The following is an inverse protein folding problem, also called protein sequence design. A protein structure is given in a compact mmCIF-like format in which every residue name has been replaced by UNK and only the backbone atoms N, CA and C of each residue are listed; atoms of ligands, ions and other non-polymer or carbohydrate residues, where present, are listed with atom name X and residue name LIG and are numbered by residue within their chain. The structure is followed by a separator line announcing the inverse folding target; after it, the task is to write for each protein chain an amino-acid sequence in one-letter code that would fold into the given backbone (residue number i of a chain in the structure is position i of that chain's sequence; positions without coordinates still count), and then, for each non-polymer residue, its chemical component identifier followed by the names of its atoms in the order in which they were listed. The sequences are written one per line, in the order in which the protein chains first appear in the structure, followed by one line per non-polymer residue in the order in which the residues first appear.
data_IF_624324054907
#
_entry.id   IF_624324054907
#
_cell.length_a   1.000
_cell.length_b   1.000
_cell.length_c   1.000
_cell.angle_alpha   90.00
_cell.angle_beta   90.00
_cell.angle_gamma   90.00
#
_symmetry.space_group_name_H-M   'P 1'
#
loop_
_entity.id
_entity.type
_entity.pdbx_description
1 polymer ?
#
# COMPACT_ATOMS: atom_id res chain seq x y z
N UNK A 1 2.43 -8.93 -18.57
CA UNK A 1 1.72 -8.44 -17.73
C UNK A 1 1.77 -6.57 -17.64
N UNK A 2 0.36 -6.21 -17.60
CA UNK A 2 0.39 -4.86 -18.24
C UNK A 2 0.98 -4.05 -16.83
N UNK A 3 1.98 -3.03 -17.08
CA UNK A 3 2.53 -1.63 -15.57
C UNK A 3 1.17 -1.52 -14.89
N UNK A 4 0.32 -1.12 -15.51
CA UNK A 4 -0.82 -0.94 -15.29
C UNK A 4 -1.87 -1.55 -14.02
N UNK A 5 -1.78 -3.12 -14.18
CA UNK A 5 -2.51 -4.11 -13.80
C UNK A 5 -1.22 -4.54 -12.36
N UNK A 6 -0.21 -4.72 -12.55
CA UNK A 6 0.54 -4.82 -11.46
C UNK A 6 0.92 -3.61 -10.51
N UNK A 7 0.70 -2.19 -11.18
CA UNK A 7 0.66 -1.59 -10.20
C UNK A 7 -0.73 -1.41 -9.08
N UNK A 8 -1.67 -1.89 -9.90
CA UNK A 8 -2.96 -1.54 -8.93
C UNK A 8 -3.12 -3.09 -8.26
N UNK A 9 -3.03 -3.77 -8.36
CA UNK A 9 -2.38 -5.22 -7.78
C UNK A 9 -1.25 -4.62 -6.37
N UNK A 10 -0.46 -3.86 -7.01
CA UNK A 10 0.54 -3.53 -5.61
C UNK A 10 0.06 -2.84 -4.89
N UNK A 11 -1.04 -1.98 -5.12
CA UNK A 11 -1.76 -1.01 -4.10
C UNK A 11 -2.67 -1.96 -3.71
N UNK A 12 -3.27 -2.71 -3.87
CA UNK A 12 -4.68 -3.75 -3.47
C UNK A 12 -3.82 -4.45 -2.52
N UNK A 13 -2.82 -5.14 -2.20
CA UNK A 13 -1.82 -6.04 -1.59
C UNK A 13 -1.13 -4.93 -0.10
N UNK A 14 -1.52 -4.18 -0.61
CA UNK A 14 -0.98 -2.91 0.71
C UNK A 14 -1.75 -2.78 1.27
N UNK A 15 -3.27 -2.01 0.33
CA UNK A 15 -4.06 -1.81 1.64
C UNK A 15 -4.89 -3.19 2.51
N UNK A 16 -4.82 -4.37 1.74
CA UNK A 16 -4.76 -5.37 2.36
C UNK A 16 -4.07 -5.72 4.18
N UNK A 17 -2.66 -5.64 3.82
CA UNK A 17 -1.63 -5.73 4.43
C UNK A 17 -2.15 -4.49 6.12
N UNK A 18 -2.80 -3.53 5.35
CA UNK A 18 -3.07 -2.06 6.20
C UNK A 18 -4.10 -2.83 6.94
N UNK A 19 -5.16 -3.27 6.80
CA UNK A 19 -6.08 -4.34 7.11
C UNK A 19 -5.82 -5.02 7.84
N UNK A 20 -5.27 -5.91 7.91
CA UNK A 20 -4.35 -6.72 8.50
C UNK A 20 -3.56 -6.31 9.78
N UNK A 21 -2.65 -5.21 9.96
CA UNK A 21 -2.47 -4.57 10.94
C UNK A 21 -3.01 -3.95 11.68
N UNK A 22 -4.53 -3.48 11.49
CA UNK A 22 -5.55 -2.71 12.03
C UNK A 22 -6.17 -3.66 12.70
N UNK A 23 -6.53 -4.97 12.02
CA UNK A 23 -7.32 -6.50 13.00
C UNK A 23 -6.38 -6.89 13.46
N UNK A 24 -5.16 -6.96 13.63
CA UNK A 24 -4.14 -7.09 14.72
C UNK A 24 -4.39 -7.10 15.81
N UNK A 25 -5.11 -7.42 16.53
CA UNK A 25 -4.98 -7.59 19.03
C UNK A 25 -4.06 -7.64 19.02
N UNK A 26 -2.62 -8.48 18.51
CA UNK A 26 -1.55 -8.93 19.37
C UNK A 26 -0.60 -8.42 18.99
N UNK A 27 -0.68 -7.33 18.61
CA UNK A 27 0.38 -6.11 18.60
C UNK A 27 -0.04 -4.99 19.60
N UNK A 28 1.39 -4.37 19.74
CA UNK A 28 0.71 -3.22 20.62
C UNK A 28 0.83 -1.80 19.37
N UNK A 29 -0.25 -0.56 20.14
CA UNK A 29 -0.35 0.45 19.31
C UNK A 29 0.86 0.76 18.92
N UNK A 30 1.99 0.79 19.68
CA UNK A 30 3.09 1.55 19.07
C UNK A 30 3.55 0.61 17.84
N UNK A 31 3.71 -0.40 17.60
CA UNK A 31 4.20 -1.28 16.74
C UNK A 31 3.02 -1.04 16.04
N UNK A 32 1.79 -1.61 16.03
CA UNK A 32 0.59 -0.85 14.89
C UNK A 32 0.58 0.45 13.86
N UNK A 33 1.40 1.53 14.68
CA UNK A 33 1.53 2.50 14.03
C UNK A 33 2.58 2.63 13.20
N UNK A 34 3.67 1.87 13.73
CA UNK A 34 5.40 1.31 12.75
C UNK A 34 5.05 1.24 11.60
N UNK A 35 4.44 0.11 11.83
CA UNK A 35 4.28 -1.10 10.51
C UNK A 35 3.39 -0.34 9.55
N UNK A 36 2.14 0.51 10.10
CA UNK A 36 1.28 0.89 9.04
C UNK A 36 2.10 2.39 8.46
N UNK A 37 2.83 3.15 9.42
CA UNK A 37 3.70 3.84 8.38
C UNK A 37 4.69 3.41 7.26
N UNK A 38 5.29 2.40 7.44
CA UNK A 38 6.19 1.46 6.57
C UNK A 38 5.06 1.53 4.97
N UNK A 39 3.80 0.92 5.66
CA UNK A 39 2.88 0.24 4.34
C UNK A 39 2.94 1.69 3.62
N UNK A 40 2.29 2.86 4.77
CA UNK A 40 2.31 4.01 3.54
C UNK A 40 3.32 4.33 2.48
N UNK A 41 4.59 4.21 3.42
CA UNK A 41 5.70 5.18 2.59
C UNK A 41 5.86 4.01 1.52
N UNK A 42 5.63 2.53 1.31
CA UNK A 42 5.26 2.02 0.38
C UNK A 42 4.22 2.37 -0.84
N UNK A 43 3.42 2.26 -0.12
CA UNK A 43 2.04 3.46 -1.05
C UNK A 43 2.51 4.54 -1.45
N UNK A 44 2.93 4.84 -1.30
CA UNK A 44 3.60 6.63 -1.27
C UNK A 44 4.52 6.08 -2.66
N UNK A 45 5.36 5.31 -2.71
CA UNK A 45 6.34 5.24 -3.45
C UNK A 45 5.67 3.75 -5.06
N UNK A 46 4.72 3.57 -4.54
CA UNK A 46 4.11 2.95 -5.99
C UNK A 46 3.38 4.20 -6.83
N UNK A 47 2.59 4.46 -5.93
CA UNK A 47 1.83 6.12 -6.81
C UNK A 47 3.25 7.00 -7.10
N UNK A 48 3.89 7.12 -6.87
CA UNK A 48 5.22 7.76 -7.31
C UNK A 48 5.31 7.26 -9.00
N UNK A 49 5.64 6.21 -8.44
CA UNK A 49 6.20 5.42 -9.83
C UNK A 49 5.14 5.19 -10.71
N UNK A 50 3.80 5.24 -10.69
CA UNK A 50 2.50 5.29 -11.31
C UNK A 50 2.69 6.63 -12.09
N UNK A 51 3.19 7.83 -11.37
CA UNK A 51 2.70 9.36 -11.60
C UNK A 51 4.07 9.05 -13.07
N UNK A 52 5.52 8.52 -12.55
CA UNK A 52 6.77 8.74 -13.49
C UNK A 52 6.28 7.90 -14.69
N UNK A 53 5.73 6.60 -14.99
CA UNK A 53 4.95 6.21 -15.95
C UNK A 53 4.05 6.62 -16.40
N UNK A 54 3.36 7.77 -16.15
CA UNK A 54 2.12 8.47 -16.80
C UNK A 54 0.84 7.29 -17.04
N UNK A 55 1.12 6.34 -15.78
CA UNK A 55 -0.02 5.70 -16.08
C UNK A 55 -1.00 6.38 -14.63
N UNK A 56 -2.67 6.60 -14.98
CA UNK A 56 -3.80 6.93 -14.15
C UNK A 56 -4.10 5.55 -13.39
N UNK A 57 -3.98 5.29 -12.45
CA UNK A 57 -4.31 4.29 -11.27
C UNK A 57 -5.34 5.04 -10.97
N UNK A 58 -6.90 4.25 -11.22
CA UNK A 58 -7.91 4.59 -10.46
C UNK A 58 -8.08 4.43 -8.77
N UNK A 59 -8.05 5.32 -7.99
CA UNK A 59 -8.38 4.91 -6.91
C UNK A 59 -8.90 4.19 -6.58
N UNK A 60 -9.19 2.97 -6.30
CA UNK A 60 -9.50 1.98 -5.32
C UNK A 60 -10.15 2.59 -4.09
#
# INVERSE_FOLDING_TARGET
MNHREDLEFQLQKISLAIQEVIENSLITDKERQERIKKLINIKEAVIYKSKELRIDLEAA
#
